data_IF_422116827483
#
_entry.id   IF_422116827483
#
_cell.length_a   1.000
_cell.length_b   1.000
_cell.length_c   1.000
_cell.angle_alpha   90.00
_cell.angle_beta   90.00
_cell.angle_gamma   90.00
#
_symmetry.space_group_name_H-M   'P 1'
#
loop_
_entity.id
_entity.type
_entity.pdbx_description
1 polymer ?
#
# COMPACT_ATOMS: atom_id res chain seq x y z
N UNK A 1 2.00 5.22 -9.24
CA UNK A 1 1.90 3.33 -8.57
C UNK A 1 3.19 2.90 -9.17
N UNK A 2 3.98 2.19 -8.86
CA UNK A 2 5.01 0.98 -9.37
C UNK A 2 4.66 -0.12 -8.70
N UNK A 3 3.67 -0.75 -9.23
CA UNK A 3 3.54 -2.14 -8.94
C UNK A 3 3.95 -3.18 -9.39
N UNK A 4 5.12 -4.07 -8.75
CA UNK A 4 5.84 -5.26 -9.72
C UNK A 4 5.14 -6.67 -9.18
N UNK A 5 4.77 -7.19 -10.12
CA UNK A 5 4.18 -8.62 -10.32
C UNK A 5 5.37 -9.25 -10.19
N UNK A 6 5.97 -10.49 -9.27
CA UNK A 6 6.67 -11.19 -9.06
C UNK A 6 5.73 -12.58 -10.11
N UNK A 7 6.25 -12.49 -11.63
CA UNK A 7 5.80 -14.05 -12.41
C UNK A 7 7.16 -14.61 -12.38
N UNK A 8 6.13 -16.50 -11.94
CA UNK A 8 7.55 -17.30 -12.64
C UNK A 8 7.72 -17.33 -13.75
N UNK A 9 8.26 -17.21 -14.54
CA UNK A 9 8.56 -17.04 -16.02
C UNK A 9 7.52 -17.24 -17.15
N UNK A 10 7.21 -16.28 -17.75
CA UNK A 10 6.37 -16.44 -19.01
C UNK A 10 4.68 -16.46 -19.54
N UNK A 11 4.24 -15.31 -19.12
CA UNK A 11 3.13 -15.23 -19.95
C UNK A 11 3.05 -13.40 -20.23
N UNK A 12 3.01 -13.61 -21.76
CA UNK A 12 2.76 -12.34 -22.09
C UNK A 12 1.84 -11.27 -22.21
N UNK A 13 1.76 -10.29 -21.33
CA UNK A 13 0.68 -9.40 -20.92
C UNK A 13 0.83 -8.35 -22.02
N UNK A 14 0.04 -8.91 -23.28
CA UNK A 14 -1.12 -7.58 -23.63
C UNK A 14 -1.90 -8.43 -24.68
N UNK A 15 -3.64 -7.47 -24.63
CA UNK A 15 -4.45 -7.66 -25.50
C UNK A 15 -5.73 -8.35 -24.95
N UNK A 16 -5.82 -9.03 -23.35
CA UNK A 16 -6.90 -9.39 -23.24
C UNK A 16 -8.43 -8.58 -22.09
N UNK A 17 -8.17 -7.24 -22.29
CA UNK A 17 -8.78 -6.49 -21.65
C UNK A 17 -10.23 -5.93 -22.25
N UNK A 18 -11.12 -7.40 -22.26
CA UNK A 18 -12.62 -7.62 -22.51
C UNK A 18 -12.64 -9.36 -21.96
N UNK A 19 -12.78 -9.22 -21.03
CA UNK A 19 -13.58 -10.37 -20.19
C UNK A 19 -15.04 -9.83 -20.08
N UNK A 20 -15.76 -9.66 -21.21
CA UNK A 20 -17.09 -8.85 -22.06
C UNK A 20 -17.83 -8.65 -20.30
N UNK A 21 -17.97 -7.87 -19.37
CA UNK A 21 -18.47 -7.44 -18.37
C UNK A 21 -17.85 -6.98 -17.01
N UNK A 22 -16.71 -6.65 -16.80
CA UNK A 22 -16.07 -6.59 -15.47
C UNK A 22 -15.05 -5.70 -15.62
N UNK A 23 -15.35 -3.96 -15.03
CA UNK A 23 -14.30 -3.16 -14.83
C UNK A 23 -13.47 -3.39 -13.92
N UNK A 24 -12.42 -3.32 -14.91
CA UNK A 24 -11.11 -3.62 -14.02
C UNK A 24 -10.41 -2.09 -13.77
N UNK A 25 -9.70 -1.94 -12.44
CA UNK A 25 -9.37 -0.70 -11.79
C UNK A 25 -8.29 -0.79 -11.61
N UNK A 26 -6.62 -0.39 -12.26
CA UNK A 26 -5.37 -0.41 -11.64
C UNK A 26 -4.61 -1.61 -11.14
N UNK A 27 -5.31 -2.81 -11.24
CA UNK A 27 -4.42 -3.92 -10.37
C UNK A 27 -5.27 -5.34 -10.92
N UNK A 28 -6.85 -4.99 -11.20
CA UNK A 28 -7.12 -6.14 -11.21
C UNK A 28 -6.65 -7.30 -12.26
N UNK A 29 -6.42 -6.43 -13.46
CA UNK A 29 -5.83 -6.89 -14.50
C UNK A 29 -4.80 -8.07 -14.45
N UNK A 30 -3.85 -7.66 -13.31
CA UNK A 30 -2.76 -8.76 -13.45
C UNK A 30 -3.07 -9.65 -12.73
N UNK A 31 -4.53 -10.42 -12.00
CA UNK A 31 -4.72 -11.37 -11.82
C UNK A 31 -6.12 -11.84 -11.92
N UNK A 32 -6.12 -13.23 -13.39
CA UNK A 32 -7.21 -13.65 -13.91
C UNK A 32 -7.90 -13.93 -13.00
N UNK A 33 -7.38 -14.78 -11.79
CA UNK A 33 -8.19 -15.79 -11.05
C UNK A 33 -8.59 -15.03 -10.27
N UNK A 34 -8.98 -13.82 -10.01
CA UNK A 34 -9.64 -12.67 -8.95
C UNK A 34 -10.90 -12.35 -10.25
N UNK A 35 -10.93 -12.00 -10.99
CA UNK A 35 -11.62 -11.59 -12.29
C UNK A 35 -13.01 -12.73 -12.42
N UNK A 36 -12.68 -14.09 -12.41
CA UNK A 36 -13.52 -15.02 -12.60
C UNK A 36 -14.04 -15.20 -11.51
N UNK A 37 -13.76 -14.93 -10.10
CA UNK A 37 -14.39 -15.22 -8.75
C UNK A 37 -15.69 -14.34 -8.59
N UNK A 38 -15.57 -12.84 -8.95
CA UNK A 38 -16.28 -11.99 -9.17
C UNK A 38 -17.70 -12.06 -9.64
N UNK A 39 -18.83 -12.31 -8.63
CA UNK A 39 -20.36 -12.33 -8.89
C UNK A 39 -20.89 -10.95 -9.17
N UNK A 40 -21.88 -10.60 -9.44
CA UNK A 40 -23.17 -10.01 -9.60
C UNK A 40 -23.14 -9.27 -7.84
N UNK A 41 -22.94 -8.02 -7.95
CA UNK A 41 -23.41 -7.04 -6.46
C UNK A 41 -22.01 -7.55 -6.15
N UNK A 42 -21.03 -8.06 -6.29
CA UNK A 42 -19.49 -7.85 -5.24
C UNK A 42 -18.31 -7.03 -6.18
N UNK A 43 -17.79 -6.59 -4.96
CA UNK A 43 -16.55 -5.39 -5.41
C UNK A 43 -15.21 -6.21 -4.77
N UNK A 44 -14.43 -6.44 -5.43
CA UNK A 44 -13.11 -7.49 -4.89
C UNK A 44 -11.87 -6.56 -4.87
N UNK A 45 -11.98 -5.72 -3.94
CA UNK A 45 -11.02 -4.78 -3.46
C UNK A 45 -9.41 -6.03 -3.33
N UNK A 46 -8.12 -5.32 -4.14
CA UNK A 46 -6.80 -5.89 -3.98
C UNK A 46 -6.16 -5.04 -2.77
N UNK A 47 -5.53 -5.79 -1.89
CA UNK A 47 -5.09 -5.59 -0.86
C UNK A 47 -3.28 -6.05 -0.78
N UNK A 48 -2.75 -5.19 -0.66
CA UNK A 48 -1.43 -5.40 -1.57
C UNK A 48 -0.20 -5.20 -0.42
N UNK A 49 0.85 -5.76 -0.47
CA UNK A 49 2.08 -4.84 0.67
C UNK A 49 2.81 -4.02 0.02
N UNK A 50 3.10 -3.54 1.01
CA UNK A 50 3.84 -1.88 1.05
C UNK A 50 5.27 -1.95 1.26
N UNK A 51 6.37 -2.43 0.33
CA UNK A 51 7.68 -2.12 1.12
C UNK A 51 7.85 -1.24 1.48
N UNK A 52 8.81 -0.74 2.79
CA UNK A 52 9.26 0.46 3.59
C UNK A 52 10.63 1.25 2.54
N UNK A 53 10.92 2.25 2.85
CA UNK A 53 11.86 3.08 1.97
C UNK A 53 13.06 2.06 2.21
N UNK A 54 14.20 1.84 1.13
CA UNK A 54 15.38 0.68 1.38
C UNK A 54 16.38 1.57 2.36
N UNK A 55 16.30 2.96 2.49
CA UNK A 55 17.22 3.55 3.21
C UNK A 55 17.76 3.64 4.32
N UNK A 56 16.38 2.74 5.03
CA UNK A 56 15.61 2.75 6.08
C UNK A 56 16.32 1.03 6.67
N UNK A 57 16.58 0.62 5.48
CA UNK A 57 16.90 -1.12 5.35
C UNK A 57 18.09 -0.92 5.15
N UNK A 58 19.47 -1.28 5.86
CA UNK A 58 20.92 -0.84 5.63
C UNK A 58 21.27 -2.45 5.35
N UNK A 59 20.24 -3.48 4.99
CA UNK A 59 20.71 -4.52 4.28
C UNK A 59 20.51 -4.85 2.55
N UNK A 60 20.99 -4.46 1.65
CA UNK A 60 21.16 -4.50 0.10
C UNK A 60 21.17 -6.14 -0.06
N UNK A 61 21.71 -6.62 0.62
CA UNK A 61 21.58 -8.41 0.62
C UNK A 61 20.89 -9.10 1.05
N UNK A 62 19.20 -9.07 1.52
CA UNK A 62 18.33 -9.45 1.77
C UNK A 62 16.63 -9.60 1.28
N UNK A 63 17.39 -9.74 0.11
CA UNK A 63 16.46 -9.55 -1.24
C UNK A 63 15.81 -11.07 -1.49
N UNK A 64 15.19 -11.57 0.21
CA UNK A 64 13.99 -12.79 -0.03
C UNK A 64 13.13 -12.02 -0.16
N UNK A 65 11.96 -11.73 -0.96
CA UNK A 65 10.54 -11.11 -1.15
C UNK A 65 9.98 -11.48 0.10
N UNK A 66 9.74 -12.03 1.56
CA UNK A 66 9.20 -12.48 2.22
C UNK A 66 8.16 -11.06 2.99
N UNK A 67 7.28 -11.25 3.20
CA UNK A 67 6.36 -10.75 4.30
C UNK A 67 7.01 -10.33 5.69
N UNK A 68 7.82 -9.63 6.16
CA UNK A 68 7.80 -9.00 7.38
C UNK A 68 7.55 -7.89 7.90
N UNK A 69 7.36 -7.66 9.02
CA UNK A 69 6.70 -6.54 9.73
C UNK A 69 7.74 -5.46 9.54
N UNK A 70 9.37 -5.48 9.30
CA UNK A 70 10.10 -4.72 9.38
C UNK A 70 10.21 -4.27 7.69
N UNK A 71 10.22 -5.17 6.90
CA UNK A 71 10.58 -4.50 5.64
C UNK A 71 9.34 -3.82 4.70
N UNK A 72 8.23 -4.38 5.57
CA UNK A 72 6.93 -3.16 5.17
C UNK A 72 5.84 -3.89 5.73
N UNK A 73 4.60 -2.95 5.27
CA UNK A 73 3.42 -3.55 5.79
C UNK A 73 2.11 -3.87 4.94
N UNK A 74 1.15 -4.48 5.43
CA UNK A 74 -0.49 -5.02 4.32
C UNK A 74 -1.18 -3.19 4.05
N UNK A 75 -1.51 -2.87 3.23
CA UNK A 75 -1.98 -1.87 3.16
C UNK A 75 -3.15 -2.03 3.31
N UNK A 76 -3.94 -1.00 4.13
CA UNK A 76 -5.28 -0.55 4.88
C UNK A 76 -6.11 0.02 4.07
N UNK A 77 -4.95 1.05 3.29
CA UNK A 77 -5.63 2.23 2.07
C UNK A 77 -5.30 2.10 1.09
N UNK A 78 -5.73 2.56 0.26
CA UNK A 78 -5.72 2.47 -1.36
C UNK A 78 -6.95 2.08 -1.35
N UNK A 79 -7.66 2.07 -2.30
CA UNK A 79 -8.97 1.74 -2.54
C UNK A 79 -9.03 1.20 -4.13
N UNK A 80 -8.52 2.28 -4.99
CA UNK A 80 -8.60 2.20 -6.54
C UNK A 80 -8.29 1.15 -7.53
N UNK A 81 -7.54 -0.24 -6.64
CA UNK A 81 -7.86 -1.67 -7.05
C UNK A 81 -8.51 -2.28 -6.55
N UNK A 82 -9.49 -2.66 -7.82
CA UNK A 82 -11.33 -3.38 -7.39
C UNK A 82 -10.94 -4.34 -8.81
N UNK A 83 -11.78 -5.13 -8.55
CA UNK A 83 -12.41 -5.93 -9.85
C UNK A 83 -14.03 -6.02 -9.39
N UNK A 84 -14.96 -5.39 -10.50
CA UNK A 84 -16.10 -5.29 -10.50
C UNK A 84 -16.80 -5.53 -11.58
N UNK A 85 -18.55 -5.88 -11.99
CA UNK A 85 -18.71 -5.84 -12.85
C UNK A 85 -19.05 -4.18 -13.58
N UNK A 86 -18.94 -3.83 -14.87
CA UNK A 86 -19.00 -2.70 -15.56
C UNK A 86 -20.69 -2.40 -14.86
N UNK A 87 -21.25 -3.10 -14.89
CA UNK A 87 -22.85 -2.82 -14.63
C UNK A 87 -22.51 -1.93 -13.14
N UNK A 88 -22.08 -2.86 -12.31
CA UNK A 88 -22.24 -2.58 -10.57
C UNK A 88 -21.77 -0.79 -10.57
N UNK A 89 -20.59 -0.65 -11.34
CA UNK A 89 -19.91 0.33 -11.46
C UNK A 89 -21.05 1.62 -11.72
N UNK A 90 -21.51 1.38 -13.00
CA UNK A 90 -22.14 2.50 -13.74
C UNK A 90 -23.55 2.57 -12.51
N UNK A 91 -23.94 1.60 -12.55
CA UNK A 91 -25.46 1.92 -11.37
C UNK A 91 -24.91 2.71 -9.88
N UNK A 92 -23.40 2.59 -9.38
CA UNK A 92 -23.06 3.84 -8.62
C UNK A 92 -22.82 4.48 -8.89
N UNK A 93 -22.70 4.94 -10.18
CA UNK A 93 -22.63 6.45 -10.82
C UNK A 93 -20.97 6.23 -10.74
N UNK A 94 -20.55 5.25 -10.55
CA UNK A 94 -19.00 5.48 -11.19
C UNK A 94 -18.26 6.64 -10.56
N UNK A 95 -16.93 7.04 -11.15
CA UNK A 95 -15.88 7.85 -10.33
C UNK A 95 -16.42 9.42 -10.73
N UNK A 96 -16.65 9.89 -9.54
CA UNK A 96 -17.11 11.61 -9.53
C UNK A 96 -16.00 12.42 -10.68
N UNK A 97 -16.41 12.80 -11.41
CA UNK A 97 -15.17 13.57 -12.43
C UNK A 97 -15.02 14.63 -12.13
N UNK A 98 -16.13 15.63 -11.03
CA UNK A 98 -15.89 16.98 -10.68
C UNK A 98 -14.66 17.34 -9.39
N UNK A 99 -14.24 15.83 -9.27
CA UNK A 99 -12.78 15.60 -8.06
C UNK A 99 -11.91 15.90 -8.76
N UNK A 100 -11.42 17.09 -8.18
CA UNK A 100 -9.95 17.70 -9.14
C UNK A 100 -8.51 17.76 -7.82
N UNK A 101 -8.23 16.99 -8.68
CA UNK A 101 -6.78 16.65 -7.71
C UNK A 101 -6.63 15.24 -7.18
N UNK A 102 -5.69 14.87 -7.25
CA UNK A 102 -4.74 13.65 -6.32
C UNK A 102 -5.40 13.78 -4.66
N UNK A 103 -5.65 12.24 -4.27
CA UNK A 103 -5.99 11.68 -2.90
C UNK A 103 -7.37 11.64 -2.96
N UNK A 104 -8.43 11.02 -2.98
CA UNK A 104 -9.78 10.84 -2.71
C UNK A 104 -11.00 10.05 -3.71
N UNK A 105 -10.52 10.00 -4.89
CA UNK A 105 -11.37 9.44 -5.72
C UNK A 105 -11.90 8.32 -5.59
N UNK A 106 -10.45 7.06 -5.15
CA UNK A 106 -11.03 6.03 -4.87
C UNK A 106 -11.58 5.53 -3.39
N UNK A 107 -11.47 6.90 -2.15
CA UNK A 107 -12.04 6.66 -1.48
C UNK A 107 -13.44 7.08 -1.43
N UNK A 108 -13.81 7.92 -2.38
CA UNK A 108 -14.91 8.83 -2.94
C UNK A 108 -16.05 6.93 -3.62
N UNK A 109 -15.50 6.58 -4.33
CA UNK A 109 -15.94 5.49 -4.95
C UNK A 109 -15.79 4.30 -4.37
N UNK A 110 -15.26 4.08 -3.06
CA UNK A 110 -15.12 3.32 -1.63
C UNK A 110 -16.16 3.24 -1.31
N UNK A 111 -16.99 4.91 -0.96
CA UNK A 111 -18.32 5.08 -0.12
C UNK A 111 -19.04 4.94 -1.03
N UNK A 112 -19.55 5.28 -2.06
CA UNK A 112 -20.29 4.69 -2.82
C UNK A 112 -20.32 2.88 -2.85
N UNK A 113 -19.49 2.51 -3.15
CA UNK A 113 -20.02 1.24 -2.76
C UNK A 113 -20.55 0.43 -1.36
N UNK A 114 -20.39 1.01 -0.19
CA UNK A 114 -20.65 0.68 0.71
C UNK A 114 -21.87 1.23 1.24
N UNK A 115 -22.59 2.59 0.55
CA UNK A 115 -24.13 3.20 0.79
C UNK A 115 -24.59 2.48 -0.59
N UNK A 116 -24.48 1.51 -1.79
CA UNK A 116 -25.17 0.82 -2.44
C UNK A 116 -25.74 -0.70 -1.72
N UNK A 117 -26.43 -1.75 -2.34
CA UNK A 117 -26.22 -2.61 -2.34
C UNK A 117 -25.15 -3.86 -2.91
N UNK A 118 -24.15 -3.20 -2.12
CA UNK A 118 -22.57 -4.13 -2.69
C UNK A 118 -21.77 -4.40 -2.02
N UNK A 119 -21.38 -5.74 -2.01
CA UNK A 119 -20.35 -6.71 -1.08
C UNK A 119 -19.13 -6.27 -1.49
N UNK A 120 -18.28 -5.24 -0.55
CA UNK A 120 -16.99 -5.40 -0.60
C UNK A 120 -16.21 -6.46 0.20
N UNK A 121 -15.32 -7.27 -0.96
CA UNK A 121 -14.54 -8.18 -0.25
C UNK A 121 -12.89 -7.57 -0.01
N UNK A 122 -12.10 -7.03 0.60
CA UNK A 122 -10.79 -7.01 0.32
C UNK A 122 -9.81 -8.10 0.54
N UNK A 123 -9.16 -8.33 -0.07
CA UNK A 123 -8.13 -9.97 -0.01
C UNK A 123 -6.98 -9.60 -0.21
N UNK A 124 -5.64 -10.08 0.55
CA UNK A 124 -4.56 -9.79 0.76
C UNK A 124 -4.04 -10.32 -0.58
N UNK A 125 -3.59 -9.67 -1.37
CA UNK A 125 -2.46 -10.62 -2.23
C UNK A 125 -1.53 -11.21 -2.51
N UNK A 126 -0.63 -12.47 -1.61
CA UNK A 126 0.47 -12.59 -1.41
C UNK A 126 1.59 -12.18 -2.37
N UNK A 127 1.26 -12.46 -3.85
CA UNK A 127 2.34 -12.02 -4.80
C UNK A 127 2.55 -10.66 -5.25
N UNK A 128 1.82 -9.93 -4.67
CA UNK A 128 1.39 -8.06 -5.16
C UNK A 128 2.52 -7.01 -4.29
N UNK A 129 2.97 -6.54 -4.56
CA UNK A 129 4.29 -5.62 -4.11
C UNK A 129 4.07 -4.55 -4.63
N UNK A 130 3.96 -3.54 -3.69
CA UNK A 130 4.05 -1.90 -3.84
C UNK A 130 5.43 -1.66 -3.37
N UNK A 131 6.37 -1.51 -4.33
CA UNK A 131 7.87 -1.54 -4.15
C UNK A 131 7.82 0.21 -3.97
N UNK A 132 8.60 0.51 -3.15
CA UNK A 132 8.69 1.68 -2.14
C UNK A 132 9.36 2.95 -3.39
N UNK A 133 8.87 4.27 -3.47
CA UNK A 133 8.90 5.15 -4.57
C UNK A 133 8.89 6.65 -3.76
N UNK A 134 9.81 7.54 -4.05
CA UNK A 134 9.54 8.61 -3.29
C UNK A 134 8.11 9.35 -3.53
N UNK A 135 7.65 9.95 -2.34
CA UNK A 135 6.43 10.46 -2.83
C UNK A 135 6.48 11.81 -2.74
N UNK A 136 6.42 12.72 -3.17
CA UNK A 136 6.28 14.10 -3.95
C UNK A 136 4.38 14.52 -3.07
N UNK A 137 4.40 15.91 -2.21
CA UNK A 137 3.11 16.44 -1.71
C UNK A 137 3.52 17.48 -2.23
N UNK A 138 2.43 17.88 -3.27
CA UNK A 138 2.38 19.37 -4.00
C UNK A 138 2.00 19.93 -3.37
N UNK A 139 2.83 21.65 -3.16
CA UNK A 139 2.48 23.08 -2.42
C UNK A 139 0.92 23.52 -2.98
N UNK A 140 0.46 22.87 -4.18
CA UNK A 140 -0.86 23.52 -4.47
C UNK A 140 -2.35 22.68 -3.68
N UNK A 141 -1.88 21.26 -3.35
CA UNK A 141 -2.78 20.69 -2.47
C UNK A 141 -3.32 21.62 -1.57
N UNK A 142 -4.65 21.02 -1.49
CA UNK A 142 -5.61 21.61 -0.34
C UNK A 142 -5.19 21.25 1.16
N UNK A 143 -5.04 22.09 2.57
CA UNK A 143 -4.44 21.09 3.67
C UNK A 143 -5.22 19.96 4.12
N UNK A 144 -6.30 19.68 3.48
CA UNK A 144 -6.79 18.46 3.79
C UNK A 144 -6.15 17.20 3.11
N UNK A 145 -6.04 17.38 1.64
CA UNK A 145 -4.84 16.48 0.91
C UNK A 145 -3.56 16.47 1.24
N UNK A 146 -2.84 17.68 1.22
CA UNK A 146 -1.95 17.99 1.89
C UNK A 146 -1.25 16.70 3.42
N UNK A 147 -2.35 17.23 3.70
CA UNK A 147 -2.33 16.05 5.33
C UNK A 147 -2.11 14.49 4.78
N UNK A 148 -3.50 14.05 3.95
CA UNK A 148 -3.42 12.83 4.06
C UNK A 148 -2.46 12.01 3.02
N UNK A 149 -1.81 13.09 1.92
CA UNK A 149 -0.53 12.53 1.24
C UNK A 149 0.30 12.34 2.21
N UNK A 150 0.98 13.43 2.63
CA UNK A 150 2.02 13.49 4.05
C UNK A 150 2.03 12.20 4.80
N UNK A 151 0.96 12.00 5.52
CA UNK A 151 0.11 10.86 6.43
C UNK A 151 0.45 9.32 5.45
N UNK A 152 0.43 9.37 4.17
CA UNK A 152 0.69 8.35 3.65
C UNK A 152 2.23 8.15 2.89
N UNK A 153 2.83 9.24 3.04
CA UNK A 153 4.50 9.01 2.77
C UNK A 153 5.10 8.81 3.97
N UNK A 154 5.01 9.10 5.22
CA UNK A 154 5.30 8.54 6.20
C UNK A 154 5.43 7.47 6.71
N UNK A 155 3.69 6.75 6.32
CA UNK A 155 3.36 5.18 6.15
C UNK A 155 4.36 4.42 5.74
N UNK A 156 5.27 4.63 4.46
CA UNK A 156 6.01 4.14 3.63
C UNK A 156 7.36 4.55 3.86
N UNK A 157 7.66 5.11 5.18
CA UNK A 157 9.67 5.42 5.26
C UNK A 157 10.06 3.87 6.02
N UNK A 158 9.22 3.54 7.43
CA UNK A 158 10.08 2.91 7.82
C UNK A 158 8.61 2.23 9.02
N UNK A 159 8.81 0.81 9.55
CA UNK A 159 7.86 0.46 10.33
C UNK A 159 7.86 1.23 11.47
N UNK A 160 6.75 1.64 12.78
CA UNK A 160 6.44 2.40 14.26
C UNK A 160 7.75 2.22 14.41
N UNK A 161 8.35 1.20 14.97
CA UNK A 161 9.57 0.39 15.66
C UNK A 161 10.49 1.63 15.03
N UNK A 162 10.87 0.95 14.07
CA UNK A 162 12.47 1.93 13.26
C UNK A 162 12.00 3.49 13.30
N UNK A 163 10.94 3.95 13.25
CA UNK A 163 11.03 5.23 13.55
C UNK A 163 10.59 5.69 14.94
N UNK A 164 10.12 4.90 15.73
CA UNK A 164 10.35 5.13 17.30
C UNK A 164 12.05 4.81 17.69
N UNK A 165 12.74 4.30 17.05
CA UNK A 165 14.48 4.48 17.39
C UNK A 165 14.99 5.32 16.85
N UNK A 166 14.41 6.03 15.58
CA UNK A 166 14.90 7.32 15.64
C UNK A 166 14.56 8.70 15.79
N UNK A 167 13.46 8.59 16.22
CA UNK A 167 12.73 9.48 17.28
C UNK A 167 13.30 9.63 19.00
N UNK A 168 13.89 8.45 19.40
CA UNK A 168 14.24 8.11 20.52
C UNK A 168 15.79 7.99 20.72
N UNK A 169 15.97 8.51 19.09
CA UNK A 169 18.19 7.89 19.36
C UNK A 169 18.70 8.63 20.46
N UNK A 170 18.78 9.90 20.98
CA UNK A 170 19.51 10.75 21.99
C UNK A 170 19.18 9.77 23.10
N UNK A 171 17.96 9.64 23.59
CA UNK A 171 18.09 8.61 24.65
C UNK A 171 18.54 7.34 24.75
N UNK A 172 18.56 6.91 23.61
CA UNK A 172 19.27 5.41 23.20
C UNK A 172 20.21 5.46 23.34
N UNK A 173 20.85 6.16 22.83
CA UNK A 173 22.41 6.80 22.74
C UNK A 173 23.31 7.32 24.49
N UNK A 174 22.30 8.40 25.35
CA UNK A 174 22.69 8.31 26.09
C UNK A 174 22.59 6.87 27.03
N UNK A 175 21.45 6.38 26.96
CA UNK A 175 21.52 4.62 27.91
C UNK A 175 22.31 4.36 27.52
N UNK A 176 23.03 4.00 26.51
CA UNK A 176 24.31 2.91 26.30
C UNK A 176 25.40 3.24 26.43
N UNK A 177 25.56 4.96 26.28
CA UNK A 177 26.91 5.44 27.14
C UNK A 177 27.07 4.95 28.60
N UNK A 178 25.92 5.21 29.18
CA UNK A 178 25.67 4.95 30.85
C UNK A 178 26.20 3.75 31.21
N UNK A 179 25.75 2.74 30.48
CA UNK A 179 25.94 1.48 30.49
C UNK A 179 27.51 0.82 30.44
N UNK A 180 28.03 1.54 29.33
CA UNK A 180 29.53 1.10 28.83
C UNK A 180 30.45 1.91 29.89
N UNK A 181 29.85 3.32 30.62
CA UNK A 181 30.50 3.64 31.83
C UNK A 181 30.66 2.31 32.66
N UNK A 182 29.10 2.14 33.17
CA UNK A 182 29.48 1.05 34.49
C UNK A 182 30.22 0.16 34.53
N UNK A 183 29.83 -0.63 32.92
CA UNK A 183 30.49 -1.77 32.63
C UNK A 183 31.91 -1.91 33.03
N UNK A 184 32.32 -0.55 32.24
CA UNK A 184 34.20 -0.01 32.52
C UNK A 184 34.06 -0.09 33.68
N UNK A 185 33.38 0.21 35.06
CA UNK A 185 33.99 0.42 36.60
C UNK A 185 33.69 -0.83 37.18
N UNK A 186 32.88 -1.55 36.51
CA UNK A 186 32.89 -3.27 37.12
C UNK A 186 33.74 -4.29 36.87
N UNK A 187 34.56 -3.87 35.89
CA UNK A 187 35.60 -4.76 35.17
C UNK A 187 36.93 -4.28 35.73
N UNK A 188 37.28 -3.13 36.43
CA UNK A 188 38.14 -2.63 37.42
C UNK A 188 38.59 -2.95 38.41
N UNK A 189 37.31 -3.09 39.39
CA UNK A 189 37.32 -3.52 40.64
C UNK A 189 37.10 -5.33 40.88
#
# INVERSE_FOLDING_TARGET
>A
MAIKKIEPKGINVTSRIIQRNVALLMGCLLLESFASRVGYTQIYGLQIFSLYCVAFLFCLYCCNEVHKKDSGFWREFGFGMTCQYRSDFLTIGGFDVEVKGWCGEDVHLYRKYLHGDLIVIRTPVPGLFHLWHEKRCADELTPEQYRVCIQAKAMNEASHSHLGMLVFREETETHLHKQAYRTKSEAVG
#
